data_IF_802524320613
#
_entry.id   IF_802524320613
#
_cell.length_a   1.000
_cell.length_b   1.000
_cell.length_c   1.000
_cell.angle_alpha   90.00
_cell.angle_beta   90.00
_cell.angle_gamma   90.00
#
_symmetry.space_group_name_H-M   'P 1'
#
loop_
_entity.id
_entity.type
_entity.pdbx_description
1 polymer ?
#
# COMPACT_ATOMS: atom_id res chain seq x y z
N UNK A 1 -9.44 -53.75 10.25
CA UNK A 1 -7.71 -53.63 10.92
C UNK A 1 -8.00 -52.27 11.30
N UNK A 2 -6.84 -52.24 12.27
CA UNK A 2 -6.47 -50.95 12.82
C UNK A 2 -5.63 -50.20 11.98
N UNK A 3 -5.74 -48.80 10.81
CA UNK A 3 -4.68 -47.95 10.62
C UNK A 3 -4.91 -46.58 11.15
N UNK A 4 -3.51 -46.18 11.42
CA UNK A 4 -3.34 -44.63 11.93
C UNK A 4 -2.72 -43.57 10.46
N UNK A 5 -3.60 -42.54 10.24
CA UNK A 5 -2.84 -41.91 9.48
C UNK A 5 -2.37 -40.46 9.86
N UNK A 6 -0.82 -40.54 10.02
CA UNK A 6 -0.49 -39.26 10.80
C UNK A 6 0.15 -38.48 9.52
N UNK A 7 -1.00 -37.18 9.91
CA UNK A 7 -0.06 -35.82 8.94
C UNK A 7 0.89 -34.78 9.64
N UNK A 8 1.71 -34.56 8.92
CA UNK A 8 2.58 -33.91 9.31
C UNK A 8 2.53 -32.43 8.50
N UNK A 9 3.25 -31.20 9.58
CA UNK A 9 3.67 -30.20 8.88
C UNK A 9 4.14 -30.19 7.28
N UNK A 10 3.10 -29.50 5.99
CA UNK A 10 3.82 -29.70 5.06
C UNK A 10 4.10 -28.28 4.21
N UNK A 11 4.49 -27.78 3.20
CA UNK A 11 4.54 -26.19 2.85
C UNK A 11 3.04 -25.51 2.56
N UNK A 12 2.17 -26.24 3.08
CA UNK A 12 0.85 -25.50 3.09
C UNK A 12 0.10 -24.96 1.52
N UNK A 13 -1.08 -24.75 1.64
CA UNK A 13 -1.44 -24.47 0.12
C UNK A 13 -1.07 -22.70 0.07
N UNK A 14 -0.24 -22.33 -0.97
CA UNK A 14 -0.33 -20.68 -1.48
C UNK A 14 -1.30 -20.08 -2.44
N UNK A 15 -1.38 -18.96 -2.37
CA UNK A 15 -2.44 -18.21 -3.13
C UNK A 15 -1.53 -17.20 -3.90
N UNK A 16 -0.93 -17.56 -5.44
CA UNK A 16 0.04 -16.85 -5.90
C UNK A 16 -0.63 -16.11 -6.38
N UNK A 17 -0.28 -14.40 -5.96
CA UNK A 17 -0.55 -13.09 -6.85
C UNK A 17 0.34 -13.03 -8.09
N UNK A 18 -1.35 -12.94 -9.07
CA UNK A 18 -0.88 -13.26 -10.56
C UNK A 18 -1.17 -11.53 -11.04
N UNK A 19 -2.25 -11.31 -12.28
CA UNK A 19 -2.79 -10.10 -12.21
C UNK A 19 -3.97 -9.45 -11.10
N UNK A 20 -4.33 -8.75 -11.84
CA UNK A 20 -5.24 -7.45 -11.35
C UNK A 20 -6.89 -8.67 -11.10
N UNK A 21 -6.98 -8.96 -9.87
CA UNK A 21 -8.49 -9.39 -9.66
C UNK A 21 -9.62 -9.10 -8.86
N UNK A 22 -10.62 -9.13 -9.09
CA UNK A 22 -11.81 -8.79 -8.28
C UNK A 22 -12.13 -9.32 -7.45
N UNK A 23 -12.66 -8.28 -6.08
CA UNK A 23 -12.69 -9.35 -4.66
C UNK A 23 -13.23 -10.91 -4.79
N UNK A 24 -12.71 -11.57 -3.71
CA UNK A 24 -13.37 -12.83 -3.80
C UNK A 24 -13.19 -13.44 -2.40
N UNK A 25 -14.06 -14.67 -1.79
CA UNK A 25 -13.56 -15.03 -0.40
C UNK A 25 -13.70 -16.63 -1.08
N UNK A 26 -12.39 -17.44 -0.71
CA UNK A 26 -12.21 -18.47 -0.82
C UNK A 26 -12.61 -19.34 0.11
N UNK A 27 -12.88 -20.78 -0.63
CA UNK A 27 -13.49 -21.51 0.62
C UNK A 27 -12.65 -22.79 0.40
N UNK A 28 -11.44 -23.13 1.04
CA UNK A 28 -10.48 -24.27 1.09
C UNK A 28 -10.81 -25.10 2.08
N UNK A 29 -11.09 -26.12 1.47
CA UNK A 29 -11.08 -27.57 1.83
C UNK A 29 -10.21 -28.69 2.06
N UNK A 30 -9.93 -29.29 2.59
CA UNK A 30 -9.66 -31.41 2.34
C UNK A 30 -10.08 -31.92 2.96
N UNK A 31 -10.41 -32.98 2.24
CA UNK A 31 -10.68 -34.22 2.09
C UNK A 31 -9.97 -35.48 2.07
N UNK A 32 -9.97 -36.62 3.00
CA UNK A 32 -9.00 -37.80 2.55
C UNK A 32 -10.22 -38.99 2.11
N UNK A 33 -9.74 -39.35 0.76
CA UNK A 33 -10.27 -40.84 0.50
C UNK A 33 -9.42 -41.91 0.71
N UNK A 34 -10.76 -42.63 1.77
CA UNK A 34 -9.73 -44.19 2.28
C UNK A 34 -10.24 -44.99 1.23
N UNK A 35 -9.57 -46.26 0.51
CA UNK A 35 -9.71 -47.15 -0.30
C UNK A 35 -9.31 -48.08 0.57
N UNK A 36 -9.82 -49.61 0.45
CA UNK A 36 -8.99 -51.01 0.59
C UNK A 36 -8.62 -51.58 -0.84
N UNK A 37 -7.92 -52.22 -0.57
CA UNK A 37 -7.39 -52.56 -1.77
C UNK A 37 -7.97 -54.04 -2.17
N UNK A 38 -8.74 -54.36 -1.79
CA UNK A 38 -9.65 -55.31 -2.25
C UNK A 38 -10.68 -54.85 -3.12
N UNK A 39 -10.97 -53.20 -2.84
CA UNK A 39 -11.98 -52.06 -3.89
C UNK A 39 -13.27 -52.20 -2.79
N UNK A 40 -13.39 -52.07 -1.41
CA UNK A 40 -14.22 -52.01 -0.45
C UNK A 40 -13.95 -50.37 -0.05
N UNK A 41 -14.97 -49.39 -0.44
CA UNK A 41 -14.72 -47.56 -0.03
C UNK A 41 -15.25 -47.65 1.26
N UNK A 42 -14.98 -46.60 1.63
CA UNK A 42 -15.84 -45.88 3.23
C UNK A 42 -17.14 -45.49 2.69
N UNK A 43 -18.10 -45.46 3.28
CA UNK A 43 -19.51 -44.71 2.97
C UNK A 43 -19.56 -43.29 3.24
N UNK A 44 -18.86 -43.03 4.01
CA UNK A 44 -18.75 -41.38 4.08
C UNK A 44 -17.14 -40.94 4.39
N UNK A 45 -16.46 -39.76 3.83
CA UNK A 45 -15.41 -39.11 4.41
C UNK A 45 -15.23 -38.96 5.58
N UNK A 46 -14.15 -39.93 6.29
CA UNK A 46 -14.51 -40.08 8.00
C UNK A 46 -13.43 -38.67 8.17
N UNK A 47 -12.76 -38.00 6.98
CA UNK A 47 -12.36 -37.27 7.42
C UNK A 47 -12.08 -35.72 6.81
N UNK A 48 -13.02 -34.61 7.59
CA UNK A 48 -12.94 -33.28 6.21
C UNK A 48 -12.53 -32.41 7.08
N UNK A 49 -11.86 -31.17 6.90
CA UNK A 49 -11.76 -29.82 7.13
C UNK A 49 -11.63 -28.82 6.42
N UNK A 50 -12.36 -28.36 7.00
CA UNK A 50 -13.31 -27.08 6.55
C UNK A 50 -14.59 -27.25 6.15
N UNK A 51 -15.36 -28.36 7.00
CA UNK A 51 -16.92 -28.28 6.62
C UNK A 51 -18.09 -28.48 7.93
N UNK A 52 -18.68 -27.64 7.80
CA UNK A 52 -19.14 -26.73 6.75
C UNK A 52 -18.50 -25.14 6.58
N UNK A 53 -17.95 -24.82 5.45
CA UNK A 53 -17.81 -23.03 5.17
C UNK A 53 -16.41 -22.70 5.34
N UNK A 54 -15.88 -23.69 5.04
CA UNK A 54 -13.91 -23.74 4.33
C UNK A 54 -13.33 -23.95 6.02
N UNK A 55 -11.87 -23.65 5.83
CA UNK A 55 -10.70 -23.55 6.86
C UNK A 55 -11.03 -21.94 7.04
N UNK A 56 -10.53 -21.81 8.48
CA UNK A 56 -10.73 -20.40 8.97
C UNK A 56 -9.01 -19.54 8.82
N UNK A 57 -9.50 -18.49 8.34
CA UNK A 57 -8.36 -17.66 8.20
C UNK A 57 -8.26 -16.70 9.75
N UNK A 58 -7.10 -16.02 9.65
CA UNK A 58 -6.82 -15.33 10.90
C UNK A 58 -7.56 -14.02 10.64
N UNK A 59 -8.24 -13.56 9.85
CA UNK A 59 -8.84 -12.30 9.80
C UNK A 59 -9.70 -11.84 8.66
N UNK A 60 -10.43 -13.01 8.69
CA UNK A 60 -11.46 -13.03 7.43
C UNK A 60 -10.93 -13.48 6.32
N UNK A 61 -12.16 -14.41 5.35
CA UNK A 61 -11.68 -14.61 4.03
C UNK A 61 -11.66 -13.63 3.18
N UNK A 62 -12.19 -12.47 3.45
CA UNK A 62 -12.37 -11.36 2.27
C UNK A 62 -10.46 -11.21 2.08
N UNK A 63 -10.24 -11.86 -0.50
CA UNK A 63 -9.55 -11.07 -0.53
C UNK A 63 -9.27 -9.93 -1.47
N UNK A 64 -8.45 -9.34 -1.26
CA UNK A 64 -7.92 -7.99 -2.01
C UNK A 64 -7.19 -7.75 -3.00
N UNK A 65 -7.50 -7.64 -4.45
CA UNK A 65 -6.04 -6.73 -5.02
C UNK A 65 -5.24 -5.94 -4.51
N UNK A 66 -4.09 -5.64 -3.81
CA UNK A 66 -4.16 -4.63 -3.10
C UNK A 66 -2.80 -3.61 -3.70
N UNK A 67 -2.67 -2.44 -3.89
CA UNK A 67 -1.98 -1.96 -4.00
C UNK A 67 -1.58 -0.39 -3.41
N UNK A 68 0.03 -0.14 -2.99
CA UNK A 68 0.26 1.33 -2.25
C UNK A 68 0.75 2.44 -3.76
N UNK A 69 -0.62 3.27 -3.22
CA UNK A 69 -0.18 4.40 -4.09
C UNK A 69 0.38 5.70 -3.78
N UNK A 70 0.86 6.82 -4.48
CA UNK A 70 1.45 7.98 -4.05
C UNK A 70 0.60 8.53 -4.96
N UNK A 71 0.13 10.11 -4.26
CA UNK A 71 -0.73 11.24 -5.19
C UNK A 71 0.66 12.33 -5.17
N UNK A 72 1.33 12.33 -6.71
CA UNK A 72 2.15 13.63 -6.59
C UNK A 72 1.47 14.91 -5.83
N UNK A 73 2.48 15.54 -5.67
CA UNK A 73 1.49 16.80 -4.68
C UNK A 73 3.06 18.08 -4.97
N UNK A 74 2.50 19.38 -4.83
CA UNK A 74 2.95 20.17 -5.74
C UNK A 74 2.62 21.70 -4.87
N UNK A 75 3.73 22.87 -4.18
CA UNK A 75 3.29 23.45 -3.25
C UNK A 75 4.56 24.55 -3.29
N UNK A 76 4.29 25.53 -2.27
CA UNK A 76 5.27 26.88 -2.16
C UNK A 76 6.68 25.72 -1.33
N UNK A 77 7.69 26.04 -1.55
CA UNK A 77 8.83 25.62 -0.30
C UNK A 77 8.73 26.47 1.10
N UNK A 78 7.66 27.21 1.23
CA UNK A 78 7.43 28.04 2.47
C UNK A 78 6.20 27.44 3.24
N UNK A 79 5.42 26.40 2.74
CA UNK A 79 4.30 25.27 3.41
C UNK A 79 4.93 23.71 3.04
N UNK A 80 4.50 23.41 4.17
CA UNK A 80 4.68 21.62 4.70
C UNK A 80 3.56 21.48 3.62
N UNK A 81 4.08 20.42 2.82
CA UNK A 81 3.28 19.76 1.64
C UNK A 81 2.82 18.20 2.09
N UNK A 82 1.63 18.34 2.28
CA UNK A 82 0.83 16.90 2.47
C UNK A 82 1.17 16.06 0.69
N UNK A 83 1.88 14.84 0.66
CA UNK A 83 2.15 13.77 -0.11
C UNK A 83 1.13 12.23 -0.04
N UNK A 84 0.34 12.47 -0.52
CA UNK A 84 -0.81 11.36 -0.17
C UNK A 84 0.07 9.76 -0.63
N UNK A 85 -0.09 8.82 0.28
CA UNK A 85 0.55 8.00 0.21
C UNK A 85 -0.70 6.97 0.69
N UNK A 86 -1.76 6.08 0.34
CA UNK A 86 -2.92 4.99 0.30
C UNK A 86 -2.64 3.69 -0.06
N UNK A 87 -3.12 3.08 0.73
CA UNK A 87 -3.63 1.69 -0.09
C UNK A 87 -4.68 2.04 -0.66
N UNK A 88 -4.71 1.19 -2.37
CA UNK A 88 -6.23 1.06 -3.02
C UNK A 88 -6.07 -0.52 -3.18
N UNK A 89 -7.61 -0.90 -4.05
CA UNK A 89 -7.87 -2.23 -4.32
C UNK A 89 -8.38 -2.52 -5.26
N UNK A 90 -8.03 -3.32 -6.51
CA UNK A 90 -9.02 -3.55 -7.71
C UNK A 90 -10.72 -3.87 -7.29
N UNK A 91 -11.50 -3.07 -7.81
CA UNK A 91 -12.61 -3.50 -7.89
C UNK A 91 -13.13 -4.39 -9.16
N UNK A 92 -13.06 -4.08 -10.32
CA UNK A 92 -12.76 -4.65 -11.63
C UNK A 92 -12.52 -3.57 -12.87
N UNK A 93 -12.62 -3.91 -14.01
CA UNK A 93 -11.80 -3.48 -15.09
C UNK A 93 -12.72 -2.49 -15.35
N UNK A 94 -13.92 -2.02 -15.03
CA UNK A 94 -14.42 -0.63 -15.68
C UNK A 94 -14.04 0.33 -14.47
N UNK A 95 -14.02 0.31 -13.28
CA UNK A 95 -13.78 1.14 -12.03
C UNK A 95 -12.23 1.31 -11.90
N UNK A 96 -11.89 0.40 -11.89
CA UNK A 96 -10.09 0.08 -11.45
C UNK A 96 -10.01 0.13 -10.07
N UNK A 97 -9.04 0.92 -9.60
CA UNK A 97 -8.45 1.01 -8.52
C UNK A 97 -8.98 2.05 -7.73
N UNK A 98 -9.86 1.54 -6.43
CA UNK A 98 -9.91 2.89 -5.44
C UNK A 98 -9.02 2.24 -4.19
N UNK A 99 -9.49 3.73 -3.32
CA UNK A 99 -9.08 3.65 -2.15
C UNK A 99 -9.89 2.83 -1.15
N UNK A 100 -8.76 1.63 -0.12
CA UNK A 100 -8.90 1.01 0.43
C UNK A 100 -9.06 1.57 2.19
N UNK A 101 -10.59 1.82 2.28
CA UNK A 101 -11.28 2.95 3.19
C UNK A 101 -11.65 1.35 4.75
N UNK A 102 -11.18 0.45 4.50
CA UNK A 102 -10.98 -0.46 5.50
C UNK A 102 -9.64 -0.80 5.95
N UNK A 103 -8.20 -0.34 5.55
CA UNK A 103 -7.20 -0.79 5.74
C UNK A 103 -6.61 0.09 7.36
N UNK A 104 -6.65 -0.92 7.91
CA UNK A 104 -5.79 -0.67 9.56
C UNK A 104 -4.70 -1.60 9.67
N UNK A 105 -4.22 -1.99 9.35
CA UNK A 105 -3.30 -3.10 9.52
C UNK A 105 -2.04 -3.40 8.05
N UNK A 106 -2.21 -2.29 7.53
CA UNK A 106 -0.84 -2.27 6.97
C UNK A 106 0.38 -1.63 7.47
N UNK A 107 1.47 -2.28 7.56
CA UNK A 107 2.23 -1.55 8.15
C UNK A 107 3.79 -2.52 7.51
N UNK A 108 5.11 -1.98 8.24
CA UNK A 108 6.35 -2.29 7.62
C UNK A 108 7.05 -1.40 6.46
N UNK A 109 5.73 -0.40 6.54
CA UNK A 109 6.04 0.33 4.75
C UNK A 109 7.57 1.93 5.60
N UNK A 110 8.69 1.64 4.70
CA UNK A 110 9.32 2.98 5.18
C UNK A 110 9.44 3.51 3.51
N UNK A 111 9.87 5.42 3.26
CA UNK A 111 9.93 5.89 2.34
C UNK A 111 11.50 6.36 2.67
N UNK A 112 12.02 6.48 1.50
CA UNK A 112 13.28 7.15 0.88
C UNK A 112 12.59 8.21 -0.06
N UNK A 113 13.28 9.09 0.26
CA UNK A 113 13.58 10.42 -0.32
C UNK A 113 14.68 10.80 -1.51
N UNK A 114 14.59 10.64 -2.59
CA UNK A 114 15.85 10.97 -3.77
C UNK A 114 15.65 12.08 -4.88
N UNK A 115 16.33 11.77 -6.00
CA UNK A 115 15.99 12.13 -6.99
C UNK A 115 16.05 14.16 -7.02
N UNK A 116 16.47 14.59 -5.59
CA UNK A 116 16.70 15.45 -5.80
C UNK A 116 16.91 16.73 -6.99
N UNK A 117 16.08 18.23 -7.51
CA UNK A 117 16.44 18.96 -8.93
C UNK A 117 16.05 19.88 -7.84
N UNK A 118 17.30 21.03 -9.07
CA UNK A 118 17.05 22.30 -8.70
C UNK A 118 17.86 22.77 -7.47
N UNK A 119 17.25 23.97 -6.83
CA UNK A 119 18.03 23.77 -5.13
C UNK A 119 17.40 23.39 -4.05
N UNK A 120 16.49 22.52 -4.28
CA UNK A 120 16.45 21.31 -3.67
C UNK A 120 17.60 20.33 -3.26
N UNK A 121 17.58 20.04 -1.78
CA UNK A 121 18.91 19.05 -1.80
C UNK A 121 17.81 18.20 -0.31
N UNK A 122 18.66 16.84 -0.17
CA UNK A 122 18.35 15.99 0.94
C UNK A 122 18.30 16.49 2.20
N UNK A 123 18.90 17.68 3.04
CA UNK A 123 18.77 18.09 4.01
C UNK A 123 17.70 19.21 4.34
N UNK A 124 17.03 19.47 3.36
CA UNK A 124 16.33 20.63 3.09
C UNK A 124 14.98 20.36 3.88
N UNK A 125 14.26 19.15 3.17
CA UNK A 125 12.81 18.37 3.39
C UNK A 125 12.93 16.89 3.89
N UNK A 126 12.15 16.57 4.62
CA UNK A 126 11.92 15.74 5.68
C UNK A 126 10.58 15.09 5.96
N UNK A 127 10.03 13.86 6.13
CA UNK A 127 8.93 13.48 6.64
C UNK A 127 8.84 13.96 8.12
N UNK A 128 7.69 14.37 8.09
CA UNK A 128 6.78 14.70 9.72
C UNK A 128 6.90 13.40 10.11
N UNK A 129 7.34 13.09 11.30
CA UNK A 129 7.08 11.27 12.14
C UNK A 129 7.42 11.83 13.38
N UNK A 130 7.40 11.42 14.63
CA UNK A 130 7.90 10.96 15.77
C UNK A 130 9.68 11.14 15.40
N UNK A 131 10.02 11.26 14.68
CA UNK A 131 11.30 11.83 15.11
C UNK A 131 12.69 11.38 13.77
N UNK A 132 13.45 11.21 14.08
CA UNK A 132 14.84 10.07 13.34
C UNK A 132 15.18 9.53 13.91
N UNK A 133 15.24 8.65 12.72
CA UNK A 133 14.24 8.16 11.53
C UNK A 133 13.20 8.17 11.43
N UNK A 134 12.39 7.75 12.64
CA UNK A 134 10.69 7.49 12.66
C UNK A 134 10.04 6.52 12.13
N UNK A 135 8.84 5.98 12.05
CA UNK A 135 8.94 4.80 11.16
C UNK A 135 8.83 4.93 9.77
N UNK A 136 8.48 6.03 9.26
CA UNK A 136 8.61 5.99 7.74
C UNK A 136 9.95 5.94 7.47
N UNK A 137 11.15 5.86 8.20
CA UNK A 137 12.86 5.40 7.97
C UNK A 137 13.59 6.82 7.48
N UNK A 138 12.83 7.93 7.13
CA UNK A 138 12.83 9.62 6.51
C UNK A 138 12.13 10.54 7.04
N UNK A 139 12.06 10.19 8.68
CA UNK A 139 11.57 11.24 9.81
C UNK A 139 12.64 12.62 9.62
N UNK A 140 12.50 13.33 10.31
CA UNK A 140 12.56 14.74 10.37
C UNK A 140 13.45 14.79 12.14
N UNK A 141 14.73 15.70 12.17
CA UNK A 141 15.18 15.32 13.84
C UNK A 141 14.54 15.78 14.83
N UNK A 142 13.37 17.16 14.75
CA UNK A 142 12.04 16.75 15.61
C UNK A 142 11.34 16.33 15.05
N UNK A 143 10.60 15.70 16.18
CA UNK A 143 9.36 15.20 16.07
C UNK A 143 7.95 15.94 15.06
N UNK A 144 7.48 15.54 14.08
CA UNK A 144 6.28 16.86 13.71
C UNK A 144 5.20 16.61 14.27
N UNK A 145 4.64 17.58 14.02
CA UNK A 145 2.81 18.02 14.46
C UNK A 145 2.17 16.98 14.20
N UNK A 146 2.15 16.26 15.58
CA UNK A 146 1.11 15.04 15.66
C UNK A 146 -0.08 14.91 14.70
N UNK A 147 -0.80 16.17 14.19
CA UNK A 147 -1.56 15.99 12.97
C UNK A 147 -1.34 15.47 11.95
N UNK A 148 0.33 15.76 11.47
CA UNK A 148 0.38 15.42 10.10
C UNK A 148 1.80 14.46 10.38
N UNK A 149 1.97 13.68 11.22
CA UNK A 149 3.17 12.39 11.55
C UNK A 149 2.59 11.48 10.72
N UNK A 150 3.43 11.38 9.83
CA UNK A 150 3.24 9.48 9.29
C UNK A 150 2.77 8.30 10.41
N UNK A 151 1.73 7.50 10.05
CA UNK A 151 1.40 6.83 10.44
C UNK A 151 0.70 5.29 9.77
N UNK A 152 1.80 4.65 10.10
CA UNK A 152 1.11 3.14 10.38
C UNK A 152 1.06 2.32 11.66
N UNK A 153 -0.14 1.58 11.26
CA UNK A 153 -0.84 1.43 10.53
C UNK A 153 -1.88 2.39 9.93
N UNK A 154 -2.24 2.49 8.70
CA UNK A 154 -2.99 3.38 8.05
C UNK A 154 -4.33 3.95 8.86
N UNK A 155 -4.85 5.06 8.45
CA UNK A 155 -5.96 5.17 8.79
C UNK A 155 -7.34 5.17 7.20
N UNK A 156 -7.86 3.90 7.16
CA UNK A 156 -8.34 3.84 6.27
C UNK A 156 -7.87 4.10 5.11
N UNK A 157 -6.43 2.93 4.90
CA UNK A 157 -5.72 3.36 4.25
C UNK A 157 -4.50 4.58 3.89
N UNK A 158 -5.08 5.63 4.59
CA UNK A 158 -4.11 6.77 4.45
C UNK A 158 -3.25 6.88 4.96
N UNK A 159 -1.31 6.80 5.24
CA UNK A 159 -0.75 7.20 5.92
C UNK A 159 -0.36 8.28 6.31
N UNK A 160 -1.07 9.40 5.77
CA UNK A 160 -0.71 10.50 6.53
C UNK A 160 0.37 10.89 6.12
N UNK A 161 1.26 10.91 5.28
CA UNK A 161 2.51 11.25 4.99
C UNK A 161 2.82 13.32 4.40
N UNK A 162 3.39 13.65 5.07
CA UNK A 162 3.56 15.01 5.08
C UNK A 162 5.02 15.56 4.71
N UNK A 163 5.93 16.19 4.02
CA UNK A 163 6.89 16.85 4.23
C UNK A 163 7.12 18.08 4.79
N UNK A 164 8.06 18.34 5.18
CA UNK A 164 8.19 19.83 6.07
C UNK A 164 8.50 20.91 4.68
N UNK A 165 8.11 22.08 5.15
CA UNK A 165 8.89 22.86 4.16
C UNK A 165 10.29 23.17 3.71
N UNK A 166 10.56 23.13 2.86
CA UNK A 166 12.22 23.14 2.68
C UNK A 166 12.62 24.34 2.85
N UNK A 167 11.87 25.54 3.07
CA UNK A 167 12.35 27.06 3.36
C UNK A 167 12.62 27.93 1.79
N UNK A 168 12.46 29.24 2.57
CA UNK A 168 12.85 30.05 1.06
C UNK A 168 14.61 29.61 0.52
N UNK A 169 14.61 29.85 -0.80
CA UNK A 169 15.44 29.30 -1.81
C UNK A 169 15.36 28.32 -2.15
N UNK A 170 14.51 27.19 -1.34
CA UNK A 170 14.86 25.80 -1.88
C UNK A 170 13.72 24.95 -2.44
N UNK A 171 13.79 25.72 -3.86
CA UNK A 171 12.99 25.27 -4.63
C UNK A 171 13.33 24.12 -5.59
N UNK A 172 12.53 23.27 -6.03
CA UNK A 172 12.85 21.81 -6.43
C UNK A 172 11.83 20.79 -6.48
N UNK A 173 12.25 19.62 -7.10
CA UNK A 173 11.32 18.57 -6.27
C UNK A 173 12.65 17.57 -6.05
N UNK A 174 11.74 16.34 -5.25
CA UNK A 174 12.33 14.82 -4.50
C UNK A 174 11.17 14.05 -5.31
N UNK A 175 11.73 13.02 -5.48
CA UNK A 175 10.74 11.64 -5.81
C UNK A 175 10.98 11.10 -3.88
N UNK A 176 9.58 10.70 -4.11
CA UNK A 176 9.53 9.45 -2.81
C UNK A 176 9.04 8.11 -3.31
N UNK A 177 9.98 7.42 -2.45
CA UNK A 177 9.71 5.98 -3.04
C UNK A 177 9.12 4.67 -1.49
N UNK A 178 8.66 4.46 -1.70
CA UNK A 178 8.26 3.73 -0.78
C UNK A 178 8.78 2.49 -0.35
N UNK A 179 8.87 1.60 0.51
CA UNK A 179 9.53 0.78 0.13
C UNK A 179 8.17 -0.39 1.04
N UNK A 180 7.49 -0.97 0.34
CA UNK A 180 6.19 -2.06 0.76
C UNK A 180 6.05 -3.50 0.78
N UNK A 181 5.58 -3.81 1.31
CA UNK A 181 5.18 -5.38 1.13
C UNK A 181 5.00 -5.64 -0.23
N UNK A 182 5.58 -7.09 -0.67
CA UNK A 182 5.50 -7.49 -2.39
C UNK A 182 3.85 -7.46 -2.15
N UNK A 183 2.45 -7.56 -1.53
CA UNK A 183 1.03 -7.65 -1.65
C UNK A 183 0.87 -6.24 -2.15
N UNK A 184 1.90 -5.35 -2.09
CA UNK A 184 1.20 -3.74 -2.46
C UNK A 184 2.23 -2.99 -3.04
N UNK A 185 3.14 -4.01 -3.84
CA UNK A 185 4.17 -3.44 -4.93
C UNK A 185 3.06 -3.56 -6.38
N UNK A 186 2.92 -2.83 -7.26
CA UNK A 186 2.25 -2.85 -8.55
C UNK A 186 3.14 -2.30 -9.68
N UNK A 187 2.82 -3.14 -10.96
CA UNK A 187 3.27 -2.38 -12.11
C UNK A 187 2.87 -1.57 -12.64
N UNK A 188 4.09 -0.25 -12.18
CA UNK A 188 3.66 1.16 -12.54
C UNK A 188 4.07 1.64 -13.70
N UNK A 189 4.44 0.74 -14.23
CA UNK A 189 5.76 1.34 -15.98
C UNK A 189 5.64 0.53 -16.62
N UNK A 190 5.64 0.44 -17.76
CA UNK A 190 5.76 -0.66 -18.99
C UNK A 190 6.87 -0.61 -19.25
N UNK A 191 8.06 -0.58 -18.38
CA UNK A 191 9.61 -0.02 -18.74
C UNK A 191 10.53 -1.04 -18.05
N UNK A 192 10.24 -1.79 -17.33
CA UNK A 192 10.80 -2.36 -16.39
C UNK A 192 9.37 -3.46 -16.00
N UNK A 193 9.57 -5.04 -16.50
CA UNK A 193 8.29 -5.71 -16.37
C UNK A 193 8.54 -5.85 -15.17
N UNK A 194 7.39 -6.13 -13.97
CA UNK A 194 7.26 -6.71 -12.35
C UNK A 194 6.34 -5.45 -11.64
N UNK A 195 6.18 -6.58 -10.73
CA UNK A 195 5.20 -5.19 -9.65
C UNK A 195 6.94 -4.43 -9.01
N UNK A 196 6.26 -3.16 -8.74
CA UNK A 196 7.38 -2.32 -8.07
C UNK A 196 6.51 -1.56 -6.88
N UNK A 197 8.32 -0.84 -6.09
CA UNK A 197 7.54 0.23 -5.25
C UNK A 197 7.12 1.15 -5.60
N UNK A 198 5.92 1.71 -4.86
CA UNK A 198 5.38 3.23 -5.72
C UNK A 198 6.34 4.23 -5.41
N UNK A 199 6.23 5.20 -6.31
CA UNK A 199 6.56 6.10 -6.11
C UNK A 199 6.52 7.61 -6.37
N UNK A 200 6.31 8.63 -5.99
CA UNK A 200 5.96 10.11 -6.17
C UNK A 200 6.59 11.12 -6.09
N UNK A 201 6.30 12.05 -6.82
CA UNK A 201 6.97 13.80 -6.92
C UNK A 201 6.40 14.71 -6.12
N UNK A 202 6.98 15.55 -5.07
CA UNK A 202 7.04 16.77 -4.58
C UNK A 202 7.37 17.39 -4.93
N UNK A 203 7.03 18.20 -4.95
CA UNK A 203 7.56 19.19 -6.06
C UNK A 203 7.12 20.93 -4.70
N UNK A 204 8.75 21.64 -4.65
CA UNK A 204 8.67 23.04 -3.99
C UNK A 204 8.66 24.46 -5.10
N UNK A 205 7.96 25.14 -4.29
CA UNK A 205 8.73 26.55 -5.12
C UNK A 205 7.61 26.58 -6.37
N UNK A 206 6.28 26.03 -6.31
CA UNK A 206 5.59 26.42 -7.27
C UNK A 206 4.45 27.09 -6.55
N UNK A 207 4.56 29.07 -6.78
CA UNK A 207 3.73 29.71 -6.03
C UNK A 207 2.24 29.83 -7.21
N UNK A 208 1.35 29.32 -6.48
CA UNK A 208 0.03 29.60 -7.17
C UNK A 208 0.05 31.24 -7.15
N UNK A 209 0.39 32.03 -8.64
CA UNK A 209 -0.11 32.95 -8.37
C UNK A 209 -1.33 33.64 -8.16
N UNK A 210 -1.41 34.41 -6.86
CA UNK A 210 -2.99 35.62 -6.83
C UNK A 210 -3.81 34.86 -8.08
N UNK A 211 -5.31 34.58 -7.39
CA UNK A 211 -5.72 34.23 -8.32
C UNK A 211 -6.71 35.67 -8.42
N UNK A 212 -6.04 37.09 -8.86
CA UNK A 212 -6.15 38.52 -9.03
C UNK A 212 -6.31 38.31 -10.55
N UNK A 213 -7.63 38.21 -11.32
CA UNK A 213 -8.20 38.55 -12.62
C UNK A 213 -7.99 40.21 -12.27
N UNK A 214 -7.24 40.84 -12.85
CA UNK A 214 -7.64 41.92 -13.58
C UNK A 214 -8.65 42.16 -14.53
N UNK A 215 -9.98 42.71 -14.01
CA UNK A 215 -10.77 42.79 -15.08
C UNK A 215 -10.04 44.09 -16.11
N UNK A 216 -9.62 43.83 -17.15
CA UNK A 216 -9.66 45.13 -18.15
C UNK A 216 -10.77 45.39 -18.78
N UNK A 217 -11.65 46.22 -18.54
CA UNK A 217 -13.09 46.78 -18.86
C UNK A 217 -12.44 47.23 -20.30
N UNK A 218 -12.69 47.07 -21.85
CA UNK A 218 -12.69 47.76 -22.59
C UNK A 218 -14.03 48.51 -22.93
N UNK A 219 -13.65 49.59 -23.07
CA UNK A 219 -15.03 50.71 -23.08
C UNK A 219 -14.73 50.56 -24.93
N UNK A 220 -16.15 50.56 -25.55
CA UNK A 220 -16.65 50.99 -26.36
C UNK A 220 -17.78 52.10 -26.91
#
# INVERSE_FOLDING_TARGET
GQGTLTFSGGAGLSFSRGSEEVPFSPDIRLATTLADGDGATAISNPVVFGDPGGILFDSGSGMRYGRARFINAYGSELVDLALPLRTEYFVDAATGFVPHIDDACSAGITVTLGAFTKNLSAAETCIFDSGSPGSSGSGCVAAGPPALQFRQPPLGGDFNLHLAAPGEGNDGSTTATADVPPWLEYDWNSITPGNEDPSGTAVFGIYEGQDRRIYIRELY
#
